data_IF_331352214624
#
_entry.id   IF_331352214624
#
_cell.length_a   1.000
_cell.length_b   1.000
_cell.length_c   1.000
_cell.angle_alpha   90.00
_cell.angle_beta   90.00
_cell.angle_gamma   90.00
#
_symmetry.space_group_name_H-M   'P 1'
#
loop_
_entity.id
_entity.type
_entity.pdbx_description
1 polymer ?
#
# COMPACT_ATOMS: atom_id res chain seq x y z
N UNK A 1 -18.56 -30.80 22.00
CA UNK A 1 -17.16 -30.57 21.12
C UNK A 1 -16.56 -29.06 21.40
N UNK A 2 -17.32 -28.22 20.30
CA UNK A 2 -17.08 -26.93 20.64
C UNK A 2 -16.85 -26.30 21.52
N UNK A 3 -18.37 -26.05 22.83
CA UNK A 3 -17.73 -24.88 24.19
C UNK A 3 -17.04 -26.07 25.40
N UNK A 4 -16.83 -27.36 24.75
CA UNK A 4 -15.48 -27.99 25.95
C UNK A 4 -14.03 -27.13 26.08
N UNK A 5 -14.02 -26.27 25.67
CA UNK A 5 -12.78 -25.56 25.68
C UNK A 5 -13.19 -24.20 25.56
N UNK A 6 -14.09 -23.57 25.27
CA UNK A 6 -13.95 -22.17 25.97
C UNK A 6 -13.99 -21.62 26.97
N UNK A 7 -13.22 -20.35 26.95
CA UNK A 7 -12.94 -19.36 28.02
C UNK A 7 -14.27 -19.20 29.00
N UNK A 8 -14.69 -18.76 30.35
CA UNK A 8 -15.94 -18.39 31.10
C UNK A 8 -16.44 -16.95 30.13
N UNK A 9 -17.54 -17.17 30.43
CA UNK A 9 -18.17 -15.87 29.27
C UNK A 9 -18.10 -15.72 27.72
N UNK A 10 -16.80 -16.83 27.14
CA UNK A 10 -16.96 -16.24 26.38
C UNK A 10 -18.01 -16.87 25.13
N UNK A 11 -18.49 -16.15 24.35
CA UNK A 11 -19.00 -16.11 23.46
C UNK A 11 -18.83 -17.58 22.19
N UNK A 12 -19.91 -18.60 22.00
CA UNK A 12 -18.92 -20.20 21.32
C UNK A 12 -20.77 -20.18 20.08
N UNK A 13 -20.10 -19.96 18.96
CA UNK A 13 -20.79 -20.39 17.49
C UNK A 13 -20.67 -21.49 17.70
N UNK A 14 -22.11 -22.59 17.55
CA UNK A 14 -22.50 -23.73 17.73
C UNK A 14 -22.60 -24.20 16.58
N UNK A 15 -23.24 -23.29 15.50
CA UNK A 15 -23.40 -23.63 13.78
C UNK A 15 -24.02 -21.92 13.83
N UNK A 16 -23.05 -21.65 12.38
CA UNK A 16 -22.76 -20.40 11.46
C UNK A 16 -23.15 -20.18 10.04
N UNK A 17 -23.05 -21.36 9.33
CA UNK A 17 -23.01 -21.71 8.37
C UNK A 17 -24.50 -23.14 7.76
N UNK A 18 -25.53 -23.05 6.97
CA UNK A 18 -26.41 -23.84 6.43
C UNK A 18 -27.58 -23.98 7.90
N UNK A 19 -27.62 -23.04 8.44
CA UNK A 19 -29.17 -22.82 9.68
C UNK A 19 -30.26 -22.62 8.91
N UNK A 20 -31.21 -23.67 9.11
CA UNK A 20 -32.54 -23.82 8.48
C UNK A 20 -33.57 -22.66 8.87
N UNK A 21 -34.93 -22.65 8.37
CA UNK A 21 -35.69 -21.50 9.67
C UNK A 21 -36.26 -22.64 10.41
N UNK A 22 -36.35 -23.58 9.79
CA UNK A 22 -36.88 -25.17 10.72
C UNK A 22 -35.73 -25.06 12.08
N UNK A 23 -34.58 -25.30 11.88
CA UNK A 23 -33.54 -25.32 13.64
C UNK A 23 -34.00 -24.28 13.82
N UNK A 24 -34.14 -23.25 13.27
CA UNK A 24 -33.87 -21.59 14.13
C UNK A 24 -35.32 -21.61 14.99
N UNK A 25 -36.26 -22.27 14.53
CA UNK A 25 -37.87 -22.07 14.48
C UNK A 25 -37.75 -23.13 16.10
N UNK A 26 -37.20 -24.21 15.68
CA UNK A 26 -36.59 -25.45 17.11
C UNK A 26 -36.19 -24.95 18.09
N UNK A 27 -35.20 -24.45 17.86
CA UNK A 27 -34.39 -23.81 18.98
C UNK A 27 -34.81 -22.36 19.28
N UNK A 28 -35.69 -21.62 18.79
CA UNK A 28 -36.38 -20.59 19.67
C UNK A 28 -37.34 -21.22 20.27
N UNK A 29 -38.02 -22.27 19.82
CA UNK A 29 -39.00 -22.78 20.79
C UNK A 29 -38.35 -23.13 22.26
N UNK A 30 -37.16 -23.87 22.03
CA UNK A 30 -36.56 -24.38 23.03
C UNK A 30 -35.42 -23.91 23.91
N UNK A 31 -35.49 -22.78 23.94
CA UNK A 31 -34.86 -21.50 24.62
C UNK A 31 -34.78 -21.80 26.10
N UNK A 32 -35.86 -21.28 26.32
CA UNK A 32 -36.33 -21.76 27.87
C UNK A 32 -35.36 -22.85 28.61
N UNK A 33 -35.10 -23.96 27.80
CA UNK A 33 -34.51 -24.95 28.43
C UNK A 33 -33.42 -24.92 28.30
N UNK A 34 -32.82 -24.20 27.66
CA UNK A 34 -31.59 -23.79 26.79
C UNK A 34 -30.64 -22.64 27.29
N UNK A 35 -30.12 -22.47 28.48
CA UNK A 35 -29.46 -21.64 29.25
C UNK A 35 -28.42 -21.02 28.84
N UNK A 36 -28.25 -19.91 28.27
CA UNK A 36 -27.20 -18.94 27.53
C UNK A 36 -26.86 -19.35 25.87
N UNK A 37 -28.15 -20.53 25.41
CA UNK A 37 -28.16 -20.28 24.20
C UNK A 37 -28.82 -18.98 23.66
N UNK A 38 -28.55 -18.46 22.22
CA UNK A 38 -28.91 -17.34 21.90
C UNK A 38 -29.21 -17.35 20.25
N UNK A 39 -30.09 -16.98 19.23
CA UNK A 39 -30.55 -16.76 17.85
C UNK A 39 -30.01 -15.49 17.52
N UNK A 40 -29.47 -15.46 16.65
CA UNK A 40 -29.31 -14.35 15.83
C UNK A 40 -28.84 -14.74 14.41
N UNK A 41 -28.76 -13.51 13.83
CA UNK A 41 -27.87 -13.01 12.22
C UNK A 41 -26.82 -12.74 12.46
N UNK A 42 -25.78 -13.08 11.52
CA UNK A 42 -24.65 -12.34 11.26
C UNK A 42 -24.36 -12.31 10.20
N UNK A 43 -23.30 -11.53 9.95
CA UNK A 43 -22.43 -11.17 8.56
C UNK A 43 -21.26 -11.54 8.20
N UNK A 44 -21.10 -12.29 6.78
CA UNK A 44 -19.90 -12.75 6.18
C UNK A 44 -18.94 -11.64 4.88
N UNK A 45 -18.20 -11.42 4.87
CA UNK A 45 -17.16 -10.97 3.91
C UNK A 45 -17.45 -11.83 2.29
N UNK A 46 -17.89 -10.92 1.47
CA UNK A 46 -17.75 -11.84 -0.19
C UNK A 46 -16.75 -10.77 -0.96
N UNK A 47 -16.38 -11.48 -1.83
CA UNK A 47 -15.12 -10.83 -2.29
C UNK A 47 -15.59 -11.59 -3.99
N UNK A 48 -16.43 -10.72 -4.98
CA UNK A 48 -17.20 -11.44 -6.18
C UNK A 48 -15.89 -11.44 -7.47
N UNK A 49 -14.64 -10.49 -7.14
CA UNK A 49 -14.09 -10.51 -7.94
C UNK A 49 -12.79 -11.16 -7.71
N UNK A 50 -12.82 -12.31 -6.75
CA UNK A 50 -12.34 -13.31 -6.24
C UNK A 50 -10.65 -12.51 -5.46
N UNK A 51 -9.62 -13.31 -6.21
CA UNK A 51 -7.96 -12.86 -5.87
C UNK A 51 -7.38 -11.51 -6.20
N UNK A 52 -8.30 -11.10 -7.38
CA UNK A 52 -7.45 -9.48 -7.84
C UNK A 52 -7.54 -8.78 -6.71
N UNK A 53 -6.00 -7.98 -6.58
CA UNK A 53 -5.98 -7.57 -5.88
C UNK A 53 -5.78 -8.02 -4.23
N UNK A 54 -5.90 -9.09 -3.71
CA UNK A 54 -5.77 -9.89 -2.53
C UNK A 54 -4.64 -8.96 -1.79
N UNK A 55 -3.74 -9.20 -2.16
CA UNK A 55 -2.62 -8.18 -0.86
C UNK A 55 -3.07 -6.84 -0.88
N UNK A 56 -3.28 -6.37 -1.40
CA UNK A 56 -3.76 -4.67 -1.18
C UNK A 56 -5.40 -5.20 -0.11
N UNK A 57 -6.20 -5.80 -0.99
CA UNK A 57 -7.62 -6.25 0.14
C UNK A 57 -7.36 -6.00 1.49
N UNK A 58 -6.53 -7.16 1.79
CA UNK A 58 -6.04 -7.94 3.31
C UNK A 58 -7.19 -9.06 3.48
N UNK A 59 -6.96 -9.03 4.68
CA UNK A 59 -7.34 -10.24 5.37
C UNK A 59 -8.84 -9.95 6.66
N UNK A 60 -9.66 -10.94 7.09
CA UNK A 60 -10.25 -10.79 8.03
C UNK A 60 -9.59 -12.00 9.03
N UNK A 61 -9.87 -11.89 10.51
CA UNK A 61 -9.48 -13.14 11.27
C UNK A 61 -10.90 -14.36 12.05
N UNK A 62 -9.86 -14.91 11.13
CA UNK A 62 -10.88 -16.12 11.39
C UNK A 62 -11.60 -16.42 13.41
N UNK A 63 -12.52 -17.26 13.12
CA UNK A 63 -13.43 -16.99 14.79
C UNK A 63 -12.60 -17.66 15.74
N UNK A 64 -11.62 -18.17 15.36
CA UNK A 64 -10.19 -18.77 16.10
C UNK A 64 -9.24 -17.84 16.61
N UNK A 65 -9.10 -17.15 15.49
CA UNK A 65 -7.92 -16.26 15.87
C UNK A 65 -9.27 -14.92 16.52
N UNK A 66 -10.12 -14.74 16.42
CA UNK A 66 -11.20 -13.30 17.52
C UNK A 66 -10.17 -12.42 17.53
N UNK A 67 -10.51 -11.14 17.88
CA UNK A 67 -10.12 -10.21 18.16
C UNK A 67 -8.92 -9.89 18.25
N UNK A 68 -8.02 -8.67 16.75
CA UNK A 68 -6.66 -8.41 16.69
C UNK A 68 -5.86 -8.17 18.79
N UNK A 69 -5.02 -8.64 19.21
CA UNK A 69 -4.77 -8.40 20.88
C UNK A 69 -4.71 -6.79 20.81
N UNK A 70 -3.79 -5.94 20.13
CA UNK A 70 -3.58 -4.62 20.00
C UNK A 70 -4.64 -4.27 20.14
N UNK A 71 -5.91 -4.34 19.50
CA UNK A 71 -7.29 -3.67 19.09
C UNK A 71 -8.76 -4.03 19.96
N UNK A 72 -7.91 -5.44 21.37
CA UNK A 72 -9.05 -5.64 21.67
C UNK A 72 -10.19 -5.58 22.63
N UNK A 73 -9.21 -3.78 23.23
CA UNK A 73 -10.24 -3.20 24.20
C UNK A 73 -11.20 -2.41 23.67
N UNK A 74 -10.50 -1.67 22.09
CA UNK A 74 -11.13 -0.76 21.43
C UNK A 74 -12.52 -1.25 21.08
N UNK A 75 -12.58 -2.63 20.29
CA UNK A 75 -13.29 -3.36 19.69
C UNK A 75 -14.46 -4.16 20.45
N UNK A 76 -14.22 -4.56 21.85
CA UNK A 76 -14.98 -4.82 23.01
C UNK A 76 -16.04 -3.91 23.10
N UNK A 77 -15.77 -2.47 23.46
CA UNK A 77 -16.18 -1.06 24.21
C UNK A 77 -17.00 -0.76 22.44
N UNK A 78 -16.47 -1.06 21.11
CA UNK A 78 -17.68 -0.99 20.15
C UNK A 78 -18.46 -2.42 19.98
N UNK A 79 -18.46 -2.74 20.64
CA UNK A 79 -19.76 -3.81 20.91
C UNK A 79 -19.45 -5.16 19.86
N UNK A 80 -18.14 -5.05 20.13
CA UNK A 80 -17.18 -6.72 19.10
C UNK A 80 -17.46 -7.91 20.53
N UNK A 81 -17.68 -9.09 20.24
CA UNK A 81 -17.40 -10.17 21.11
C UNK A 81 -16.20 -10.76 20.81
N UNK A 82 -15.26 -11.51 21.58
CA UNK A 82 -13.85 -11.96 21.57
C UNK A 82 -13.10 -12.77 20.36
N UNK A 83 -14.34 -13.55 19.92
CA UNK A 83 -14.63 -14.51 18.70
C UNK A 83 -15.06 -14.24 17.44
N UNK A 84 -15.19 -12.60 17.79
CA UNK A 84 -15.39 -12.24 16.35
C UNK A 84 -14.50 -11.79 14.87
N UNK A 85 -15.43 -12.17 14.04
CA UNK A 85 -14.18 -11.88 12.73
C UNK A 85 -14.29 -10.18 12.63
N UNK A 86 -12.56 -9.99 12.44
CA UNK A 86 -12.90 -7.94 12.00
C UNK A 86 -11.76 -8.42 10.82
N UNK A 87 -10.95 -7.25 9.70
CA UNK A 87 -10.61 -6.87 9.52
C UNK A 87 -9.23 -6.27 10.06
N UNK A 88 -8.23 -7.39 9.32
CA UNK A 88 -7.10 -7.30 10.58
C UNK A 88 -5.99 -6.48 9.17
N UNK A 89 -6.17 -6.20 8.21
CA UNK A 89 -4.90 -5.78 7.63
C UNK A 89 -5.66 -4.98 6.55
N UNK A 90 -5.01 -3.81 5.80
CA UNK A 90 -5.02 -2.79 4.64
C UNK A 90 -6.39 -2.68 4.37
N UNK A 91 -6.89 -2.79 3.76
CA UNK A 91 -8.66 -2.25 2.56
C UNK A 91 -9.87 -2.93 3.99
N UNK A 92 -9.52 -3.59 4.21
CA UNK A 92 -10.33 -4.85 5.46
C UNK A 92 -10.05 -4.03 6.63
N UNK A 93 -8.74 -4.04 7.31
CA UNK A 93 -8.83 -3.17 8.57
C UNK A 93 -9.16 -1.43 8.42
N UNK A 94 -8.72 -0.91 7.31
CA UNK A 94 -9.11 0.42 7.05
C UNK A 94 -10.73 0.75 7.38
N UNK A 95 -11.21 0.01 6.75
CA UNK A 95 -12.87 0.38 6.32
C UNK A 95 -14.03 -0.76 7.01
N UNK A 96 -13.09 -1.89 8.29
CA UNK A 96 -13.96 -2.26 8.98
C UNK A 96 -15.23 -2.02 9.62
N UNK A 97 -15.31 -0.61 9.95
CA UNK A 97 -16.53 0.41 10.53
C UNK A 97 -17.31 0.32 9.28
N UNK A 98 -17.37 0.95 7.95
CA UNK A 98 -18.16 0.74 7.38
C UNK A 98 -18.80 -0.87 6.85
N UNK A 99 -17.52 -1.87 6.82
CA UNK A 99 -18.04 -3.37 6.44
C UNK A 99 -18.59 -3.86 7.10
N UNK A 100 -18.60 -3.79 8.58
CA UNK A 100 -19.21 -4.05 9.89
C UNK A 100 -20.72 -4.35 9.26
N UNK A 101 -21.46 -5.55 9.35
CA UNK A 101 -22.69 -5.23 9.69
C UNK A 101 -23.22 -5.26 11.60
N UNK A 102 -24.59 -5.15 11.93
CA UNK A 102 -24.62 -5.36 13.10
C UNK A 102 -25.55 -6.76 13.11
N UNK A 103 -25.57 -7.25 14.74
CA UNK A 103 -26.02 -8.58 14.31
C UNK A 103 -27.43 -8.24 14.75
N UNK A 104 -28.40 -9.11 14.60
CA UNK A 104 -29.66 -8.98 15.24
C UNK A 104 -29.81 -10.24 16.09
N UNK A 105 -30.14 -9.69 17.57
CA UNK A 105 -30.80 -10.68 18.70
C UNK A 105 -31.78 -10.42 18.64
N UNK A 106 -32.90 -11.99 19.03
CA UNK A 106 -34.08 -12.41 19.22
C UNK A 106 -33.85 -12.86 20.75
N UNK A 107 -34.80 -12.07 21.50
CA UNK A 107 -35.22 -12.73 22.78
C UNK A 107 -36.50 -13.40 22.64
N UNK A 108 -37.06 -14.56 23.27
CA UNK A 108 -38.07 -15.13 23.32
C UNK A 108 -38.66 -14.93 24.52
N UNK A 109 -39.53 -14.23 24.67
CA UNK A 109 -40.47 -14.34 26.01
C UNK A 109 -41.03 -15.84 25.98
N UNK A 110 -41.32 -16.20 27.20
CA UNK A 110 -42.17 -17.55 26.95
C UNK A 110 -42.93 -17.28 28.62
N UNK A 111 -44.00 -18.06 28.47
CA UNK A 111 -44.85 -18.51 29.64
C UNK A 111 -45.60 -20.02 29.20
N UNK A 112 -45.08 -20.76 30.67
CA UNK A 112 -45.67 -21.92 30.70
C UNK A 112 -45.15 -23.05 29.35
N UNK A 113 -44.02 -22.42 29.12
CA UNK A 113 -42.87 -23.34 28.53
C UNK A 113 -43.10 -23.05 27.11
N UNK A 114 -44.35 -21.84 26.72
CA UNK A 114 -44.64 -21.82 25.68
C UNK A 114 -44.05 -20.22 24.73
N UNK A 115 -43.57 -20.49 23.92
CA UNK A 115 -43.42 -18.60 23.44
C UNK A 115 -44.43 -18.16 23.04
N UNK A 116 -44.77 -17.00 23.98
CA UNK A 116 -46.00 -15.74 23.35
C UNK A 116 -45.19 -14.91 22.71
N UNK A 117 -43.96 -14.68 22.40
CA UNK A 117 -43.62 -13.45 22.18
C UNK A 117 -42.31 -13.38 21.44
N UNK A 118 -41.88 -13.65 20.43
CA UNK A 118 -40.37 -12.66 19.61
C UNK A 118 -40.32 -11.49 19.87
N UNK A 119 -39.41 -10.92 20.31
CA UNK A 119 -38.97 -9.42 20.49
C UNK A 119 -37.78 -9.76 19.79
N UNK A 120 -37.71 -8.95 19.13
CA UNK A 120 -36.66 -8.20 18.22
C UNK A 120 -35.82 -7.48 19.24
N UNK A 121 -34.55 -7.90 19.91
CA UNK A 121 -34.40 -6.44 20.75
C UNK A 121 -33.17 -5.59 19.87
N UNK A 122 -32.91 -6.20 18.75
CA UNK A 122 -32.31 -5.20 17.93
C UNK A 122 -31.75 -6.00 16.34
N UNK A 123 -32.56 -4.91 15.66
CA UNK A 123 -32.49 -5.51 14.29
C UNK A 123 -30.99 -5.60 13.03
N UNK A 124 -30.78 -6.95 12.99
CA UNK A 124 -29.56 -6.64 12.07
C UNK A 124 -29.56 -6.04 11.00
N UNK A 125 -28.90 -5.39 10.21
CA UNK A 125 -28.42 -4.90 8.99
C UNK A 125 -26.96 -5.15 8.78
N UNK A 126 -26.54 -5.85 7.02
CA UNK A 126 -25.48 -5.75 6.72
C UNK A 126 -24.60 -4.86 7.11
N UNK A 127 -23.32 -4.64 6.55
CA UNK A 127 -22.62 -3.48 6.52
C UNK A 127 -22.53 -3.49 5.46
N UNK A 128 -21.79 -1.56 4.78
CA UNK A 128 -22.03 -1.42 3.77
C UNK A 128 -20.84 -2.17 2.84
N UNK A 129 -21.48 -1.71 1.10
CA UNK A 129 -20.42 -2.37 0.39
C UNK A 129 -19.08 -1.53 -0.02
N UNK A 130 -17.90 -2.22 0.15
CA UNK A 130 -16.88 -1.44 -0.45
C UNK A 130 -16.71 -1.08 -1.93
N UNK A 131 -16.82 -0.53 -3.28
CA UNK A 131 -16.33 0.05 -4.20
C UNK A 131 -15.17 0.28 -4.26
N UNK A 132 -14.09 -0.30 -4.74
CA UNK A 132 -13.02 0.41 -5.30
C UNK A 132 -12.94 0.38 -6.79
N UNK A 133 -12.07 2.02 -6.88
CA UNK A 133 -11.73 2.55 -8.49
C UNK A 133 -11.13 1.20 -9.12
N UNK A 134 -10.14 0.36 -8.74
CA UNK A 134 -9.78 -0.59 -9.32
C UNK A 134 -10.83 -1.79 -10.58
N UNK A 135 -10.16 -1.65 -11.53
CA UNK A 135 -11.33 -2.42 -12.40
C UNK A 135 -10.16 -3.83 -12.44
N UNK A 136 -11.41 -4.89 -11.93
CA UNK A 136 -10.49 -6.71 -11.73
C UNK A 136 -10.06 -7.02 -12.92
N UNK A 137 -10.71 -6.93 -14.20
CA UNK A 137 -10.05 -7.93 -15.59
C UNK A 137 -8.62 -6.46 -15.84
N UNK A 138 -8.93 -5.30 -15.89
CA UNK A 138 -7.84 -4.52 -16.41
C UNK A 138 -6.72 -4.63 -15.34
N UNK A 139 -6.97 -4.98 -14.09
CA UNK A 139 -5.70 -5.03 -12.69
C UNK A 139 -5.14 -6.28 -13.47
N UNK A 140 -6.09 -7.25 -13.73
CA UNK A 140 -5.07 -8.72 -13.85
C UNK A 140 -4.28 -9.00 -15.28
N UNK A 141 -5.16 -7.87 -15.93
CA UNK A 141 -4.09 -8.07 -17.44
C UNK A 141 -2.50 -6.98 -16.97
N UNK A 142 -2.77 -5.89 -16.36
CA UNK A 142 -1.27 -4.93 -15.99
C UNK A 142 -0.59 -5.98 -15.04
N UNK A 143 -1.10 -6.87 -13.99
CA UNK A 143 -0.49 -7.73 -12.90
C UNK A 143 0.18 -8.99 -14.06
N UNK A 144 -0.73 -9.47 -15.05
CA UNK A 144 0.05 -10.47 -16.12
C UNK A 144 1.40 -9.50 -16.96
N UNK A 145 0.99 -8.60 -17.44
CA UNK A 145 2.21 -8.08 -17.60
C UNK A 145 3.26 -7.66 -17.33
N UNK A 146 3.34 -6.50 -15.88
CA UNK A 146 4.58 -7.10 -14.77
C UNK A 146 4.90 -8.18 -15.01
N UNK A 147 4.15 -9.35 -14.47
CA UNK A 147 5.00 -10.61 -14.14
C UNK A 147 5.84 -11.35 -15.23
N UNK A 148 4.95 -11.14 -16.78
CA UNK A 148 6.01 -11.49 -18.21
C UNK A 148 7.17 -10.62 -18.10
N UNK A 149 6.79 -8.66 -17.91
CA UNK A 149 8.25 -8.01 -18.68
C UNK A 149 9.25 -8.69 -17.06
N UNK A 150 9.03 -8.76 -15.80
CA UNK A 150 10.05 -9.63 -15.01
C UNK A 150 10.99 -11.13 -15.50
N UNK A 151 9.72 -11.41 -15.56
CA UNK A 151 10.38 -12.87 -16.10
C UNK A 151 11.32 -12.48 -17.29
N UNK A 152 11.09 -11.96 -17.84
CA UNK A 152 11.83 -11.41 -19.60
C UNK A 152 13.03 -10.46 -19.31
N UNK A 153 12.98 -10.05 -18.31
CA UNK A 153 14.25 -9.17 -17.86
C UNK A 153 15.25 -9.83 -17.21
N UNK A 154 14.67 -10.68 -16.33
CA UNK A 154 15.57 -11.74 -15.56
C UNK A 154 16.32 -12.48 -16.29
N UNK A 155 15.96 -12.95 -17.28
CA UNK A 155 16.78 -13.74 -18.53
C UNK A 155 18.09 -13.38 -18.92
N UNK A 156 17.92 -11.32 -18.96
CA UNK A 156 18.99 -10.72 -19.13
C UNK A 156 19.50 -10.01 -17.81
N UNK A 157 19.16 -10.19 -17.20
CA UNK A 157 19.65 -9.33 -15.70
C UNK A 157 19.61 -10.18 -14.38
N UNK A 158 20.12 -11.28 -13.88
CA UNK A 158 19.82 -12.62 -12.65
C UNK A 158 19.34 -11.72 -11.62
N UNK A 159 19.83 -10.17 -11.32
CA UNK A 159 19.49 -9.88 -10.31
C UNK A 159 18.48 -8.43 -10.09
N UNK A 160 17.57 -8.67 -10.93
CA UNK A 160 16.10 -7.96 -10.80
C UNK A 160 15.23 -8.52 -9.61
N UNK A 161 14.83 -8.09 -8.66
CA UNK A 161 14.36 -8.42 -7.49
C UNK A 161 12.84 -8.60 -7.68
N UNK A 162 12.12 -8.05 -8.32
CA UNK A 162 10.62 -7.62 -8.85
C UNK A 162 10.22 -6.54 -10.18
N UNK A 163 9.12 -6.50 -10.40
CA UNK A 163 8.72 -4.95 -10.82
C UNK A 163 7.20 -4.38 -10.13
N UNK A 164 6.83 -3.49 -10.34
CA UNK A 164 5.54 -2.65 -9.94
C UNK A 164 5.16 -1.90 -11.01
N UNK A 165 4.20 -1.81 -11.02
CA UNK A 165 3.38 -1.01 -11.87
C UNK A 165 2.24 -0.13 -10.90
N UNK A 166 1.63 1.23 -10.89
CA UNK A 166 0.36 1.64 -10.57
C UNK A 166 -0.13 2.54 -12.23
N UNK A 167 -1.19 2.39 -12.51
CA UNK A 167 -1.72 2.99 -13.24
C UNK A 167 -3.11 4.15 -12.91
N UNK A 168 -3.20 4.90 -13.00
CA UNK A 168 -4.29 6.11 -12.01
C UNK A 168 -4.70 6.72 -13.11
N UNK A 169 -5.66 7.60 -12.66
CA UNK A 169 -6.39 8.63 -13.03
C UNK A 169 -5.71 10.02 -12.72
N UNK A 170 -5.19 10.81 -13.55
CA UNK A 170 -4.03 12.06 -12.87
C UNK A 170 -5.22 12.93 -12.64
N UNK A 171 -6.56 13.18 -13.04
CA UNK A 171 -7.78 14.05 -12.78
C UNK A 171 -8.49 13.91 -11.64
N UNK A 172 -8.23 12.51 -11.15
CA UNK A 172 -9.20 12.33 -9.87
C UNK A 172 -8.64 11.60 -8.73
N UNK A 173 -7.37 10.73 -9.04
CA UNK A 173 -6.51 10.29 -8.18
C UNK A 173 -6.49 8.98 -8.10
N UNK A 174 -8.01 8.26 -8.96
CA UNK A 174 -8.84 6.78 -8.95
C UNK A 174 -8.01 6.10 -9.76
N UNK A 175 -7.07 5.05 -8.80
CA UNK A 175 -6.45 3.91 -8.91
C UNK A 175 -6.96 3.05 -9.36
N UNK A 176 -6.92 2.85 -11.42
CA UNK A 176 -7.56 1.67 -12.02
C UNK A 176 -6.56 0.19 -11.65
N UNK A 177 -5.16 0.05 -11.61
CA UNK A 177 -4.87 -0.93 -11.07
C UNK A 177 -3.24 -0.66 -10.31
N UNK A 178 -3.23 -1.82 -9.41
CA UNK A 178 -1.97 -1.80 -8.64
C UNK A 178 -1.49 -3.60 -8.93
N UNK A 179 -0.51 -3.50 -9.74
CA UNK A 179 0.40 -4.20 -9.88
C UNK A 179 1.71 -4.48 -9.62
N UNK A 180 2.19 -5.96 -9.10
CA UNK A 180 3.43 -6.32 -8.61
C UNK A 180 4.05 -7.33 -8.60
N UNK A 181 5.06 -7.84 -8.82
CA UNK A 181 5.67 -9.20 -8.37
C UNK A 181 7.05 -8.77 -7.78
N UNK A 182 7.46 -9.98 -6.83
CA UNK A 182 8.75 -10.00 -6.21
C UNK A 182 9.11 -11.11 -6.58
N UNK A 183 10.50 -11.66 -6.66
CA UNK A 183 11.18 -12.60 -7.59
C UNK A 183 12.35 -12.55 -6.74
N UNK A 184 12.29 -14.19 -5.75
CA UNK A 184 13.17 -14.86 -5.34
C UNK A 184 14.83 -14.88 -6.31
N UNK A 185 15.71 -13.76 -5.73
CA UNK A 185 16.88 -13.84 -6.47
C UNK A 185 17.45 -15.92 -6.79
N UNK A 186 17.03 -16.15 -5.67
CA UNK A 186 18.23 -17.51 -5.32
C UNK A 186 17.05 -18.39 -6.13
N UNK A 187 16.18 -18.66 -6.28
CA UNK A 187 15.32 -19.72 -6.73
C UNK A 187 14.76 -19.42 -8.18
N UNK A 188 14.67 -17.75 -8.67
CA UNK A 188 14.23 -17.47 -9.53
C UNK A 188 12.39 -16.99 -9.06
N UNK A 189 11.45 -17.60 -8.86
CA UNK A 189 10.54 -17.92 -8.19
C UNK A 189 9.92 -16.35 -8.42
N UNK A 190 8.89 -16.49 -9.03
CA UNK A 190 7.86 -15.06 -9.03
C UNK A 190 6.65 -15.42 -8.38
N UNK A 191 6.15 -13.97 -7.39
CA UNK A 191 5.27 -14.10 -6.51
C UNK A 191 4.58 -13.07 -6.80
N UNK A 192 3.06 -12.87 -6.76
CA UNK A 192 2.60 -11.90 -6.62
C UNK A 192 2.64 -10.92 -5.12
N UNK A 193 2.46 -9.76 -5.74
CA UNK A 193 2.81 -8.84 -4.84
C UNK A 193 2.55 -7.22 -5.29
N UNK A 194 0.51 -6.91 -5.15
CA UNK A 194 0.62 -5.70 -5.61
C UNK A 194 0.96 -4.69 -4.34
N UNK A 195 1.02 -5.08 -3.02
CA UNK A 195 0.67 -4.25 -1.90
C UNK A 195 2.78 -3.55 -2.28
N UNK A 196 3.36 -4.42 -2.93
CA UNK A 196 4.56 -3.45 -2.94
C UNK A 196 4.80 -2.13 -3.49
N UNK A 197 3.89 -1.99 -4.22
CA UNK A 197 3.45 -0.42 -5.14
C UNK A 197 3.51 0.25 -3.95
N UNK A 198 3.24 0.22 -2.65
CA UNK A 198 2.35 1.15 -1.58
C UNK A 198 4.04 0.99 -0.67
N UNK A 199 3.88 -0.06 -0.11
CA UNK A 199 4.90 0.26 1.21
C UNK A 199 6.36 -0.46 0.91
N UNK A 200 6.35 -0.37 -0.74
CA UNK A 200 8.32 -0.59 -0.87
C UNK A 200 8.59 0.80 -1.26
N UNK A 201 10.22 0.87 -1.58
CA UNK A 201 10.96 2.13 -1.66
C UNK A 201 11.96 1.34 -2.83
N UNK A 202 12.16 2.45 -3.89
CA UNK A 202 13.54 2.15 -4.68
C UNK A 202 14.39 3.01 -4.76
N UNK A 203 15.26 2.83 -5.26
CA UNK A 203 16.29 3.67 -5.73
C UNK A 203 16.07 3.92 -7.16
N UNK A 204 15.26 4.72 -7.68
CA UNK A 204 15.21 5.56 -8.72
C UNK A 204 15.58 6.11 -9.93
N UNK A 205 17.17 6.14 -9.41
CA UNK A 205 18.73 6.72 -10.38
C UNK A 205 17.85 7.70 -11.41
N UNK A 206 17.82 7.64 -12.25
CA UNK A 206 18.16 8.94 -13.37
C UNK A 206 16.74 9.21 -13.58
N UNK A 207 15.52 8.74 -12.93
CA UNK A 207 14.00 9.44 -13.05
C UNK A 207 13.91 10.39 -12.56
N UNK A 208 14.92 10.89 -11.73
CA UNK A 208 14.77 11.97 -10.67
C UNK A 208 15.43 13.56 -11.12
N UNK A 209 16.26 13.14 -12.43
CA UNK A 209 16.45 14.31 -12.49
C UNK A 209 15.38 15.84 -13.17
N UNK A 210 14.94 15.02 -13.93
CA UNK A 210 13.84 16.15 -14.24
C UNK A 210 13.28 16.64 -12.65
N UNK A 211 13.10 16.17 -12.13
CA UNK A 211 12.75 17.07 -10.51
C UNK A 211 14.16 17.96 -10.02
N UNK A 212 15.26 17.49 -10.58
CA UNK A 212 16.55 18.08 -10.24
C UNK A 212 16.56 19.41 -10.84
N UNK A 213 16.07 19.63 -11.95
CA UNK A 213 16.37 20.36 -13.31
C UNK A 213 15.00 21.07 -12.83
N UNK A 214 13.51 20.97 -12.88
CA UNK A 214 12.96 22.08 -11.92
C UNK A 214 13.32 22.52 -11.01
N UNK A 215 13.47 22.03 -10.22
CA UNK A 215 14.11 22.18 -8.35
C UNK A 215 14.84 23.31 -8.95
N UNK A 216 16.36 23.48 -9.67
CA UNK A 216 16.76 24.30 -9.74
C UNK A 216 16.76 25.39 -10.81
N UNK A 217 15.88 25.34 -11.85
CA UNK A 217 15.09 26.63 -12.21
C UNK A 217 13.85 27.45 -11.43
N UNK A 218 13.05 26.66 -10.23
CA UNK A 218 12.30 27.54 -9.38
C UNK A 218 13.19 28.01 -8.23
N UNK A 219 14.46 27.52 -7.95
CA UNK A 219 15.44 28.29 -6.92
C UNK A 219 16.42 29.07 -7.42
N UNK A 220 16.20 29.33 -9.26
CA UNK A 220 16.79 30.55 -9.72
C UNK A 220 18.52 30.22 -10.41
N UNK A 221 18.57 28.91 -10.09
CA UNK A 221 20.25 28.43 -10.22
C UNK A 221 20.59 28.28 -11.05
N UNK A 222 19.50 28.22 -12.18
CA UNK A 222 19.45 28.32 -13.57
C UNK A 222 18.66 28.59 -14.10
N UNK A 223 18.06 29.44 -15.83
CA UNK A 223 16.87 29.94 -16.31
C UNK A 223 16.56 29.34 -17.38
N UNK A 224 15.68 29.86 -17.74
CA UNK A 224 15.15 29.31 -19.39
C UNK A 224 16.29 29.73 -20.33
N UNK A 225 16.82 30.81 -20.08
CA UNK A 225 17.90 31.01 -21.11
C UNK A 225 19.13 31.31 -20.78
N UNK A 226 19.78 30.93 -19.69
CA UNK A 226 20.68 30.54 -18.69
C UNK A 226 21.31 29.63 -17.97
N UNK A 227 21.06 28.08 -19.08
CA UNK A 227 21.01 26.71 -18.26
C UNK A 227 22.04 25.86 -18.85
N UNK A 228 23.18 26.41 -19.62
CA UNK A 228 24.12 25.61 -20.33
C UNK A 228 25.27 25.67 -19.24
N UNK A 229 25.84 24.13 -19.09
CA UNK A 229 26.88 24.03 -18.14
C UNK A 229 27.62 23.13 -19.10
N UNK A 230 29.22 22.82 -18.41
CA UNK A 230 29.88 22.19 -18.97
C UNK A 230 29.55 20.67 -19.04
N UNK A 231 29.76 19.73 -19.62
CA UNK A 231 29.53 17.81 -19.33
C UNK A 231 31.45 17.77 -19.34
N UNK A 232 31.75 17.36 -18.15
CA UNK A 232 33.42 16.49 -18.31
C UNK A 232 33.11 16.31 -17.08
N UNK A 233 34.15 15.11 -16.68
CA UNK A 233 34.35 14.49 -15.29
C UNK A 233 34.71 15.15 -14.33
N UNK A 234 34.13 15.45 -13.20
CA UNK A 234 33.91 15.98 -12.10
C UNK A 234 35.69 15.49 -11.36
N UNK A 235 36.25 16.08 -10.52
CA UNK A 235 37.21 15.82 -10.22
C UNK A 235 37.31 17.06 -8.56
N UNK A 236 37.33 16.20 -8.20
CA UNK A 236 37.19 17.16 -6.49
C UNK A 236 38.46 16.61 -5.49
N UNK A 237 39.17 17.28 -4.37
CA UNK A 237 40.39 16.98 -3.71
C UNK A 237 39.59 15.66 -3.14
N UNK A 238 40.51 14.80 -2.70
CA UNK A 238 40.30 13.48 -2.10
C UNK A 238 39.12 12.30 -2.57
N UNK A 239 38.31 12.89 -3.91
CA UNK A 239 37.76 11.83 -4.32
C UNK A 239 37.88 11.26 -5.61
N UNK A 240 37.40 9.96 -5.87
CA UNK A 240 37.54 9.12 -7.32
C UNK A 240 36.85 10.47 -8.36
N UNK A 241 37.02 10.94 -9.60
CA UNK A 241 36.50 11.39 -10.36
C UNK A 241 34.66 10.46 -10.37
N UNK A 242 33.92 11.46 -10.59
CA UNK A 242 32.26 11.43 -11.49
C UNK A 242 32.15 12.07 -12.69
N UNK A 243 31.53 10.47 -13.19
CA UNK A 243 30.98 10.93 -14.33
C UNK A 243 29.96 10.66 -15.18
N UNK A 244 29.92 11.03 -16.28
CA UNK A 244 28.41 10.65 -17.18
C UNK A 244 28.70 9.11 -17.13
N UNK A 245 27.82 8.22 -17.95
CA UNK A 245 27.90 7.13 -18.55
C UNK A 245 28.90 6.96 -19.77
N UNK A 246 28.27 7.77 -20.25
CA UNK A 246 28.68 8.30 -21.79
C UNK A 246 30.06 8.89 -22.36
N UNK A 247 30.86 10.10 -21.16
CA UNK A 247 31.91 10.70 -20.75
C UNK A 247 32.23 10.42 -19.20
N UNK A 248 33.22 9.03 -19.81
CA UNK A 248 33.99 8.72 -18.57
C UNK A 248 35.80 9.25 -18.51
N UNK A 249 35.93 9.55 -19.62
CA UNK A 249 37.55 9.97 -19.91
C UNK A 249 37.40 11.62 -20.37
N UNK A 250 36.59 12.10 -20.46
CA UNK A 250 36.47 13.45 -21.32
C UNK A 250 36.86 13.99 -22.26
N UNK A 251 37.05 12.59 -23.32
CA UNK A 251 36.54 12.73 -24.46
C UNK A 251 35.50 13.38 -25.15
N UNK A 252 34.32 13.07 -24.54
CA UNK A 252 32.83 13.75 -24.90
C UNK A 252 32.76 15.07 -24.07
N UNK A 253 33.59 15.93 -23.90
CA UNK A 253 33.30 17.31 -23.25
C UNK A 253 32.74 17.69 -24.30
N UNK A 254 31.27 18.61 -23.52
CA UNK A 254 30.61 19.34 -24.65
C UNK A 254 29.76 20.35 -23.31
N UNK A 255 28.94 21.46 -24.06
CA UNK A 255 28.28 22.38 -23.68
C UNK A 255 26.71 21.58 -23.66
N UNK A 256 26.28 21.27 -22.27
CA UNK A 256 24.94 20.82 -22.41
C UNK A 256 23.82 22.31 -21.90
N UNK A 257 22.60 21.86 -22.74
CA UNK A 257 21.26 22.80 -21.98
C UNK A 257 20.62 21.75 -20.81
N UNK A 258 20.11 22.45 -19.71
CA UNK A 258 19.30 21.25 -19.24
C UNK A 258 18.47 20.45 -20.23
N UNK A 259 17.86 20.87 -21.33
CA UNK A 259 17.19 19.70 -22.41
C UNK A 259 18.21 18.66 -22.60
N UNK A 260 19.27 19.11 -23.19
CA UNK A 260 20.53 18.52 -23.41
C UNK A 260 20.99 17.02 -22.54
N UNK A 261 20.94 17.53 -21.29
CA UNK A 261 21.47 17.11 -20.03
C UNK A 261 20.82 15.97 -20.07
N UNK A 262 19.27 16.24 -19.60
CA UNK A 262 18.18 15.24 -19.70
C UNK A 262 18.30 13.89 -20.70
N UNK A 263 18.17 14.55 -21.99
CA UNK A 263 18.23 13.61 -22.91
C UNK A 263 19.16 12.62 -23.23
N UNK A 264 20.51 13.14 -23.13
CA UNK A 264 22.06 11.97 -22.51
C UNK A 264 21.73 11.71 -21.21
N UNK A 265 20.78 12.14 -20.62
CA UNK A 265 20.94 11.42 -19.06
C UNK A 265 22.61 11.79 -18.22
N UNK A 266 22.86 12.94 -18.29
CA UNK A 266 24.03 13.45 -17.94
C UNK A 266 23.88 13.56 -16.23
N UNK A 267 24.74 12.48 -15.60
CA UNK A 267 24.99 12.69 -14.37
C UNK A 267 25.73 14.13 -13.83
N UNK A 268 27.17 14.27 -14.55
CA UNK A 268 27.65 15.57 -14.13
C UNK A 268 27.31 16.92 -13.84
N UNK A 269 26.24 16.73 -14.94
CA UNK A 269 25.74 18.18 -15.36
C UNK A 269 24.34 18.18 -13.54
N UNK A 270 23.96 17.50 -13.36
CA UNK A 270 22.86 17.08 -12.30
C UNK A 270 23.79 17.19 -10.92
N UNK A 271 25.23 17.05 -11.05
CA UNK A 271 25.98 17.15 -9.89
C UNK A 271 26.38 18.65 -9.86
N UNK A 272 26.46 19.42 -10.32
CA UNK A 272 26.61 20.60 -10.73
C UNK A 272 25.83 21.51 -10.75
N UNK A 273 24.32 21.28 -10.99
CA UNK A 273 23.45 21.74 -10.49
C UNK A 273 23.30 21.88 -8.46
N UNK A 274 23.39 20.46 -8.04
CA UNK A 274 23.63 20.54 -6.52
C UNK A 274 24.47 21.26 -5.99
N UNK A 275 25.48 21.13 -6.62
CA UNK A 275 26.77 22.22 -6.16
C UNK A 275 25.96 23.80 -6.13
N UNK A 276 25.73 24.38 -7.40
CA UNK A 276 25.47 25.72 -7.30
C UNK A 276 24.26 25.72 -6.40
N UNK A 277 23.18 24.61 -6.62
CA UNK A 277 22.25 25.09 -5.04
C UNK A 277 22.79 25.17 -3.79
N UNK A 278 23.75 24.67 -3.80
CA UNK A 278 25.02 24.80 -2.13
C UNK A 278 25.41 26.09 -2.45
N UNK A 279 26.08 27.07 -3.49
CA UNK A 279 26.84 28.35 -4.03
C UNK A 279 27.94 28.10 -4.06
N UNK A 280 28.46 26.68 -4.37
CA UNK A 280 29.75 26.27 -4.78
C UNK A 280 29.26 25.51 -6.54
N UNK A 281 30.67 26.91 -7.51
CA UNK A 281 30.92 26.66 -8.67
C UNK A 281 32.17 25.94 -8.50
N UNK A 282 32.00 24.63 -9.30
CA UNK A 282 32.78 23.83 -9.51
C UNK A 282 34.43 23.74 -10.35
N UNK A 283 35.00 23.55 -9.73
CA UNK A 283 36.35 23.69 -10.42
C UNK A 283 37.39 22.52 -10.17
N UNK A 284 38.38 22.07 -11.06
CA UNK A 284 38.61 20.95 -11.35
C UNK A 284 39.89 21.14 -10.08
N UNK A 285 39.64 19.74 -9.10
CA UNK A 285 40.76 19.85 -8.43
C UNK A 285 40.42 20.35 -6.78
N UNK A 286 39.27 21.45 -6.77
CA UNK A 286 38.86 22.16 -5.60
C UNK A 286 38.40 20.86 -4.78
N UNK A 287 38.25 21.22 -3.46
CA UNK A 287 37.89 20.44 -2.19
C UNK A 287 36.37 21.00 -2.07
N UNK A 288 35.37 19.87 -1.57
CA UNK A 288 34.17 20.66 -1.96
C UNK A 288 33.56 21.17 -0.74
N UNK A 289 32.79 22.57 -0.72
CA UNK A 289 32.40 22.64 0.64
C UNK A 289 31.26 23.72 0.51
N UNK A 290 30.02 22.09 0.66
CA UNK A 290 28.76 22.43 0.64
C UNK A 290 28.18 22.64 2.07
N UNK A 291 27.23 23.52 2.57
CA UNK A 291 26.36 23.30 3.45
C UNK A 291 25.60 22.07 3.73
N UNK A 292 25.16 21.21 4.50
CA UNK A 292 24.55 20.18 4.96
C UNK A 292 23.15 20.22 4.63
N UNK A 293 22.96 21.58 4.83
CA UNK A 293 20.95 22.03 4.51
C UNK A 293 20.97 21.92 3.23
N UNK A 294 21.62 21.75 2.50
CA UNK A 294 21.85 20.95 0.64
C UNK A 294 20.92 20.27 0.70
N UNK A 295 21.09 19.28 1.02
CA UNK A 295 19.95 17.83 1.06
C UNK A 295 19.00 18.11 1.03
N UNK A 296 18.87 18.72 2.33
CA UNK A 296 17.14 18.80 2.94
C UNK A 296 16.48 20.16 1.77
N UNK A 297 17.03 21.17 1.48
CA UNK A 297 16.71 21.85 0.52
C UNK A 297 16.42 21.02 -1.12
N UNK A 298 17.11 20.04 -1.77
CA UNK A 298 16.74 19.40 -2.80
C UNK A 298 15.49 18.13 -2.48
N UNK A 299 15.73 17.88 -1.06
CA UNK A 299 14.65 17.07 -0.70
C UNK A 299 13.24 17.60 -0.97
N UNK A 300 13.22 18.74 -0.41
CA UNK A 300 12.02 19.27 -0.10
C UNK A 300 11.71 20.00 -1.55
N UNK A 301 12.51 19.95 -3.06
CA UNK A 301 12.07 20.39 -3.76
C UNK A 301 11.71 19.13 -4.73
N UNK A 302 12.22 18.00 -4.56
CA UNK A 302 12.02 16.37 -4.23
C UNK A 302 10.37 16.46 -4.02
N UNK A 303 9.52 16.84 -2.84
CA UNK A 303 8.52 16.84 -2.41
C UNK A 303 7.42 16.91 -2.84
N UNK A 304 7.73 18.45 -3.91
CA UNK A 304 6.99 19.03 -4.61
C UNK A 304 6.28 18.35 -6.16
N UNK A 305 7.36 17.26 -5.68
CA UNK A 305 6.55 16.31 -7.20
C UNK A 305 6.23 15.08 -6.54
N UNK A 306 5.90 14.93 -5.51
CA UNK A 306 5.45 13.91 -4.65
C UNK A 306 6.97 12.65 -4.60
N UNK A 307 7.93 12.97 -4.52
CA UNK A 307 9.07 12.35 -3.92
C UNK A 307 9.28 12.32 -2.97
N UNK A 308 9.50 11.33 -2.08
CA UNK A 308 9.82 11.25 -0.53
C UNK A 308 8.46 11.51 0.24
N UNK A 309 7.14 11.78 -0.13
CA UNK A 309 6.45 12.06 0.78
C UNK A 309 5.15 11.06 0.64
N UNK A 310 4.22 10.81 1.64
CA UNK A 310 2.76 9.93 1.03
C UNK A 310 2.18 10.86 0.48
N UNK A 311 1.93 9.60 -0.54
CA UNK A 311 0.72 10.07 -1.30
C UNK A 311 -0.86 10.23 -1.11
N UNK A 312 -1.25 9.90 0.53
CA UNK A 312 -2.28 9.85 1.33
C UNK A 312 -3.36 8.79 0.59
N UNK A 313 -2.69 7.58 -0.06
CA UNK A 313 -3.52 6.62 -0.06
C UNK A 313 -4.51 5.80 0.81
N UNK A 314 -5.41 5.39 0.63
CA UNK A 314 -6.33 5.26 1.94
C UNK A 314 -5.98 3.47 2.52
N UNK A 315 -5.21 3.50 2.14
CA UNK A 315 -4.14 1.91 2.56
C UNK A 315 -3.43 2.11 3.53
N UNK A 316 -3.44 1.41 5.16
CA UNK A 316 -2.55 1.67 5.73
C UNK A 316 -0.69 0.92 5.41
N UNK A 317 -0.19 1.47 6.04
CA UNK A 317 1.23 1.23 5.65
C UNK A 317 2.05 1.64 4.59
N UNK A 318 1.57 2.66 3.85
CA UNK A 318 2.15 3.68 2.79
C UNK A 318 3.54 4.37 3.30
N UNK A 319 4.74 3.57 2.52
CA UNK A 319 6.09 4.47 2.51
C UNK A 319 6.20 5.20 1.75
N UNK A 320 7.22 6.24 2.36
CA UNK A 320 7.34 7.76 1.79
C UNK A 320 8.56 7.67 1.13
N UNK A 321 9.11 6.54 1.03
CA UNK A 321 10.71 7.02 0.59
C UNK A 321 11.65 8.25 1.30
N UNK A 322 12.69 8.08 0.49
CA UNK A 322 13.82 8.78 1.11
C UNK A 322 13.56 10.38 0.61
#
# INVERSE_FOLDING_TARGET
>A
AKMAGAYALSTVYLKTSDVSDSEMAEVGEHLSLLPGVKIGTSWSRSYPNGESVKSVIGTVTSEKQGLPSDQINKLLAEGYSRNDSVGSSYIESQYENALKGTKEIINVQTQNNEIIKEVKQYGGSPGDNLQLTINAEFQNQVQKIVEDNVKNAAGSNPYIPGGYAVVMNPKTGGIYALAGVNRDLSTGKVTENALGTINQTFVMGSVVKGAMVMGALKDGVITPTNNTLLEEPIKLAGTAAKTSWFNKTGAANMSLTAADALQVSSNTYMMKLAMLEGGFKYTSGAALNLPTSIFDKLRQNFKQYGLGVKTGIDIPGEASGF
#
